data_IF_029837337169
#
_entry.id   IF_029837337169
#
_cell.length_a   1.000
_cell.length_b   1.000
_cell.length_c   1.000
_cell.angle_alpha   90.00
_cell.angle_beta   90.00
_cell.angle_gamma   90.00
#
_symmetry.space_group_name_H-M   'P 1'
#
loop_
_entity.id
_entity.type
_entity.pdbx_description
1 polymer ?
#
# COMPACT_ATOMS: atom_id res chain seq x y z
N UNK A 1 31.19 53.37 12.57
CA UNK A 1 31.56 54.85 12.55
C UNK A 1 30.06 55.53 11.47
N UNK A 2 29.49 56.07 12.38
CA UNK A 2 28.93 57.39 11.95
C UNK A 2 27.96 56.71 10.62
N UNK A 3 26.32 57.30 10.92
CA UNK A 3 26.03 57.78 11.36
C UNK A 3 24.22 58.73 10.90
N UNK A 4 23.01 58.28 11.62
CA UNK A 4 22.24 59.13 11.51
C UNK A 4 20.87 59.02 10.14
N UNK A 5 19.98 59.06 10.08
CA UNK A 5 18.82 60.32 10.11
C UNK A 5 17.39 59.99 11.12
N UNK A 6 17.15 60.79 11.82
CA UNK A 6 15.56 60.60 12.15
C UNK A 6 14.90 61.82 11.69
N UNK A 7 13.31 61.31 11.29
CA UNK A 7 12.69 62.31 11.25
C UNK A 7 11.08 61.61 11.69
N UNK A 8 10.97 62.81 12.52
CA UNK A 8 8.88 62.34 13.02
C UNK A 8 7.87 62.83 12.33
N UNK A 9 6.69 62.69 12.38
CA UNK A 9 5.63 63.72 12.06
C UNK A 9 4.73 62.90 13.09
N UNK A 10 4.33 63.82 14.37
CA UNK A 10 2.90 63.47 14.82
C UNK A 10 1.80 63.75 14.35
N UNK A 11 0.28 63.31 14.08
CA UNK A 11 -0.58 64.18 13.97
C UNK A 11 -1.58 63.36 14.73
N UNK A 12 -2.66 64.18 15.51
CA UNK A 12 -2.82 63.92 16.66
C UNK A 12 -4.60 64.02 16.55
N UNK A 13 -5.25 63.01 17.28
CA UNK A 13 -6.58 62.58 17.46
C UNK A 13 -7.80 62.93 16.31
N UNK A 14 -8.68 61.37 16.59
CA UNK A 14 -9.99 62.28 16.83
C UNK A 14 -10.87 60.98 17.31
N UNK A 15 -11.52 61.24 18.64
CA UNK A 15 -12.16 60.37 19.45
C UNK A 15 -14.20 60.12 18.68
N UNK A 16 -14.26 59.56 18.92
CA UNK A 16 -15.46 58.84 18.39
C UNK A 16 -16.62 58.01 19.16
N UNK A 17 -16.52 58.08 20.65
CA UNK A 17 -17.50 56.98 21.41
C UNK A 17 -18.68 56.99 20.16
N UNK A 18 -19.09 55.73 19.70
CA UNK A 18 -20.71 55.40 19.85
C UNK A 18 -21.13 54.50 20.86
N UNK A 19 -21.12 54.40 22.02
CA UNK A 19 -22.24 53.73 23.03
C UNK A 19 -23.34 53.45 22.16
N UNK A 20 -23.57 51.64 21.91
CA UNK A 20 -24.95 51.51 22.20
C UNK A 20 -25.17 50.27 23.05
N UNK A 21 -26.33 50.73 23.89
CA UNK A 21 -26.43 50.08 25.62
C UNK A 21 -27.46 49.14 24.80
N UNK A 22 -27.24 47.93 25.64
CA UNK A 22 -28.22 46.98 25.98
C UNK A 22 -28.30 45.34 25.10
N UNK A 23 -27.64 44.29 26.06
CA UNK A 23 -28.76 43.25 26.49
C UNK A 23 -27.68 42.41 27.65
N UNK A 24 -28.34 42.52 28.44
CA UNK A 24 -27.72 41.87 29.90
C UNK A 24 -28.49 40.65 29.77
N UNK A 25 -28.05 39.49 30.20
CA UNK A 25 -28.43 38.01 30.81
C UNK A 25 -28.24 37.16 29.98
N UNK A 26 -27.74 35.76 30.35
CA UNK A 26 -27.37 35.17 31.22
C UNK A 26 -26.99 33.69 31.38
N UNK A 27 -25.81 33.66 32.12
CA UNK A 27 -25.04 32.06 32.23
C UNK A 27 -25.58 31.26 31.53
N UNK A 28 -25.25 29.86 30.89
CA UNK A 28 -24.87 28.34 31.07
C UNK A 28 -23.95 28.04 30.14
N UNK A 29 -22.95 27.41 31.12
CA UNK A 29 -22.42 26.32 29.91
C UNK A 29 -22.81 24.67 30.83
N UNK A 30 -22.82 23.65 30.19
CA UNK A 30 -21.81 23.34 29.58
C UNK A 30 -22.64 22.59 28.57
N UNK A 31 -21.54 21.90 27.74
CA UNK A 31 -22.15 20.56 26.67
C UNK A 31 -22.07 20.41 24.96
N UNK A 32 -21.48 21.43 24.54
CA UNK A 32 -20.87 21.20 23.01
C UNK A 32 -20.00 20.20 23.05
N UNK A 33 -19.10 19.66 23.81
CA UNK A 33 -17.62 18.88 23.59
C UNK A 33 -18.02 17.63 23.46
N UNK A 34 -19.21 17.00 24.50
CA UNK A 34 -19.24 15.13 24.09
C UNK A 34 -19.67 15.19 22.91
N UNK A 35 -20.46 16.08 21.77
CA UNK A 35 -21.03 15.88 20.88
C UNK A 35 -20.10 15.63 19.51
N UNK A 36 -19.11 16.39 19.82
CA UNK A 36 -17.75 16.16 18.84
C UNK A 36 -16.71 15.13 18.72
N UNK A 37 -16.60 14.89 19.82
CA UNK A 37 -16.12 13.31 20.42
C UNK A 37 -16.91 12.25 20.17
N UNK A 38 -18.30 12.11 20.83
CA UNK A 38 -19.09 11.03 20.14
C UNK A 38 -19.21 10.91 19.03
N UNK A 39 -19.37 12.17 17.88
CA UNK A 39 -19.38 12.20 16.30
C UNK A 39 -18.19 11.24 15.59
N UNK A 40 -16.86 11.63 16.45
CA UNK A 40 -15.29 11.19 15.79
C UNK A 40 -15.59 9.95 16.03
N UNK A 41 -15.70 9.45 17.48
CA UNK A 41 -15.93 7.86 17.75
C UNK A 41 -16.91 7.52 17.22
N UNK A 42 -18.08 7.71 16.58
CA UNK A 42 -19.17 6.70 15.84
C UNK A 42 -18.56 7.00 14.87
N UNK A 43 -17.80 7.69 13.57
CA UNK A 43 -17.32 7.31 12.32
C UNK A 43 -16.40 6.82 12.68
N UNK A 44 -15.35 6.85 13.89
CA UNK A 44 -14.65 5.89 13.92
C UNK A 44 -14.48 4.37 14.28
N UNK A 45 -15.37 4.07 14.79
CA UNK A 45 -16.39 2.73 15.56
C UNK A 45 -16.76 2.15 14.32
N UNK A 46 -17.42 2.95 13.34
CA UNK A 46 -17.76 2.31 12.18
C UNK A 46 -16.62 2.19 11.28
N UNK A 47 -16.13 2.49 11.14
CA UNK A 47 -14.49 1.87 9.83
C UNK A 47 -13.74 0.85 10.90
N UNK A 48 -13.57 0.67 11.86
CA UNK A 48 -13.00 -0.79 12.64
C UNK A 48 -13.88 -2.50 11.93
N UNK A 49 -14.70 -2.67 11.25
CA UNK A 49 -15.24 -3.81 10.83
C UNK A 49 -15.16 -3.69 9.28
N UNK A 50 -15.05 -2.82 8.58
CA UNK A 50 -14.79 -3.03 7.19
C UNK A 50 -13.58 -3.21 6.79
N UNK A 51 -13.89 -5.12 6.86
CA UNK A 51 -12.74 -6.06 6.02
C UNK A 51 -13.03 -5.83 4.59
N UNK A 52 -11.96 -5.76 3.95
CA UNK A 52 -12.09 -5.34 2.26
C UNK A 52 -10.67 -6.81 2.07
N UNK A 53 -11.39 -7.45 0.66
CA UNK A 53 -10.97 -8.92 0.69
C UNK A 53 -10.15 -8.21 -1.07
N UNK A 54 -9.02 -8.74 -1.06
CA UNK A 54 -8.20 -8.29 -2.46
C UNK A 54 -7.89 -10.05 -3.63
N UNK A 55 -8.34 -10.59 -4.22
CA UNK A 55 -7.23 -11.53 -5.00
C UNK A 55 -6.35 -11.26 -5.95
N UNK A 56 -5.69 -12.39 -6.05
CA UNK A 56 -4.69 -12.13 -7.37
C UNK A 56 -4.42 -13.63 -8.23
N UNK A 57 -4.64 -14.00 -9.41
CA UNK A 57 -4.73 -15.15 -9.84
C UNK A 57 -2.73 -14.79 -10.59
N UNK A 58 -1.95 -15.89 -10.01
CA UNK A 58 -0.63 -15.92 -9.99
C UNK A 58 0.01 -16.64 -10.95
N UNK A 59 0.24 -16.23 -12.29
CA UNK A 59 0.67 -17.01 -13.52
C UNK A 59 2.47 -17.00 -13.51
N UNK A 60 3.26 -17.70 -14.09
CA UNK A 60 4.31 -17.92 -14.54
C UNK A 60 4.68 -16.86 -15.00
N UNK A 61 5.98 -16.46 -14.84
CA UNK A 61 7.14 -15.94 -16.03
C UNK A 61 8.36 -16.94 -15.66
N UNK A 62 8.88 -16.61 -16.94
CA UNK A 62 10.62 -17.45 -17.58
C UNK A 62 10.15 -18.72 -17.53
N UNK A 63 9.05 -19.16 -17.80
CA UNK A 63 9.09 -20.30 -18.56
C UNK A 63 9.07 -21.24 -16.96
N UNK A 64 8.43 -20.61 -15.85
CA UNK A 64 8.41 -21.62 -14.37
C UNK A 64 7.77 -22.55 -14.40
N UNK A 65 6.67 -22.29 -14.85
CA UNK A 65 5.56 -23.17 -14.86
C UNK A 65 4.59 -23.68 -12.65
N UNK A 66 5.23 -22.02 -12.94
CA UNK A 66 4.52 -21.68 -11.08
C UNK A 66 2.87 -21.22 -11.44
N UNK A 67 2.05 -21.82 -10.66
CA UNK A 67 1.07 -21.44 -10.78
C UNK A 67 -0.06 -20.72 -9.61
N UNK A 68 -0.97 -20.34 -9.09
CA UNK A 68 -1.46 -20.15 -7.95
C UNK A 68 -2.61 -19.31 -7.61
N UNK A 69 -2.84 -18.91 -6.59
CA UNK A 69 -3.62 -17.76 -5.92
C UNK A 69 -3.01 -16.97 -4.58
N UNK A 70 -3.51 -15.86 -4.76
CA UNK A 70 -3.26 -14.83 -3.46
C UNK A 70 -4.98 -15.00 -3.00
N UNK A 71 -4.85 -14.71 -1.70
CA UNK A 71 -6.31 -13.41 -1.11
C UNK A 71 -5.82 -12.56 -0.71
N UNK A 72 -5.73 -11.65 -0.28
CA UNK A 72 -5.32 -10.56 0.69
C UNK A 72 -6.74 -9.74 1.17
N UNK A 73 -6.28 -9.60 2.41
CA UNK A 73 -7.84 -8.98 3.57
C UNK A 73 -7.19 -8.32 4.45
N UNK A 74 -7.91 -6.92 3.92
CA UNK A 74 -7.49 -5.47 4.40
C UNK A 74 -8.06 -5.26 5.92
N UNK A 75 -8.05 -5.46 6.96
CA UNK A 75 -8.73 -4.81 8.50
C UNK A 75 -8.24 -3.79 9.32
N UNK A 76 -8.49 -2.46 9.01
CA UNK A 76 -8.15 -1.15 9.55
C UNK A 76 -6.52 -0.96 8.21
N UNK A 77 -5.19 -1.62 9.70
CA UNK A 77 -4.55 -0.86 9.35
C UNK A 77 -3.45 -2.42 8.84
N UNK A 78 -4.24 -3.65 9.11
CA UNK A 78 -3.60 -4.63 8.98
C UNK A 78 -3.38 -5.49 7.28
N UNK A 79 -2.71 -5.85 6.66
CA UNK A 79 -2.98 -7.02 5.64
C UNK A 79 -2.58 -8.22 5.74
N UNK A 80 -3.52 -9.04 5.68
CA UNK A 80 -3.31 -10.67 5.76
C UNK A 80 -3.15 -10.89 4.40
N UNK A 81 -2.08 -11.57 3.93
CA UNK A 81 -1.83 -12.12 2.88
C UNK A 81 -2.14 -13.29 2.54
N UNK A 82 -2.24 -14.26 1.67
CA UNK A 82 -2.88 -16.25 2.42
C UNK A 82 -2.42 -16.08 0.34
N UNK A 83 -1.34 -17.03 0.13
CA UNK A 83 -0.89 -17.70 -0.82
C UNK A 83 -0.82 -18.79 -0.89
N UNK A 84 -1.36 -19.68 -1.94
CA UNK A 84 -1.07 -20.83 -2.35
C UNK A 84 -0.59 -20.78 -3.97
N UNK A 85 0.61 -21.55 -4.21
CA UNK A 85 0.86 -21.68 -5.29
C UNK A 85 1.52 -23.26 -5.63
N UNK A 86 2.31 -23.37 -6.72
CA UNK A 86 2.56 -25.04 -7.10
C UNK A 86 3.31 -25.13 -8.22
N UNK A 87 4.19 -25.36 -8.46
CA UNK A 87 5.83 -25.39 -9.65
C UNK A 87 6.77 -24.58 -9.27
N UNK A 88 6.90 -24.34 -7.73
CA UNK A 88 8.10 -23.91 -7.18
C UNK A 88 8.64 -25.31 -7.20
N UNK A 89 10.49 -24.97 -7.24
CA UNK A 89 11.78 -24.77 -7.59
C UNK A 89 11.63 -26.13 -5.69
N UNK A 90 11.02 -27.29 -6.08
CA UNK A 90 11.36 -28.24 -4.23
C UNK A 90 12.80 -27.19 -3.49
N UNK A 91 12.32 -27.15 -2.07
CA UNK A 91 13.19 -27.21 -1.06
C UNK A 91 14.63 -25.99 -1.45
N UNK A 92 13.69 -25.12 -2.06
CA UNK A 92 14.58 -23.46 -2.24
C UNK A 92 13.77 -22.69 -1.78
N UNK A 93 14.74 -21.70 -0.92
CA UNK A 93 14.07 -20.42 -0.63
C UNK A 93 13.69 -19.41 -1.77
N UNK A 94 12.32 -19.23 -1.59
CA UNK A 94 11.32 -18.37 -2.43
C UNK A 94 11.35 -17.04 -1.91
N UNK A 95 11.58 -16.06 -2.23
CA UNK A 95 11.62 -14.71 -1.63
C UNK A 95 10.18 -14.30 -2.78
N UNK A 96 9.49 -13.20 -1.88
CA UNK A 96 7.93 -13.38 -2.20
C UNK A 96 7.36 -11.71 -2.01
N UNK A 97 7.19 -10.89 -3.02
CA UNK A 97 7.13 -9.43 -2.58
C UNK A 97 5.84 -8.84 -2.83
N UNK A 98 5.41 -7.71 -2.14
CA UNK A 98 4.05 -7.10 -2.86
C UNK A 98 5.07 -6.00 -3.50
N UNK A 99 5.00 -5.68 -4.80
CA UNK A 99 5.45 -4.40 -5.36
C UNK A 99 4.24 -3.79 -6.43
N UNK A 100 4.87 -2.49 -6.43
CA UNK A 100 4.22 -1.33 -6.69
C UNK A 100 5.02 -0.13 -7.15
N UNK A 101 4.30 1.14 -7.17
CA UNK A 101 4.43 2.55 -7.46
C UNK A 101 4.26 3.23 -6.20
N UNK A 102 5.08 4.25 -5.75
CA UNK A 102 4.89 5.09 -4.65
C UNK A 102 3.48 6.09 -5.00
N UNK A 103 3.74 6.14 -6.52
CA UNK A 103 2.83 7.21 -7.20
C UNK A 103 1.10 5.94 -7.49
N UNK A 104 0.20 6.60 -6.54
CA UNK A 104 -1.19 5.92 -6.32
C UNK A 104 -1.58 6.28 -7.54
N UNK A 105 -0.72 6.64 -8.96
CA UNK A 105 -1.80 6.75 -10.28
C UNK A 105 -1.34 5.99 -11.56
N UNK A 106 -0.41 5.01 -11.07
CA UNK A 106 0.68 4.44 -11.86
C UNK A 106 -0.11 2.76 -10.96
N UNK A 107 -0.14 1.99 -11.95
CA UNK A 107 -1.06 0.82 -11.52
C UNK A 107 0.21 -0.19 -12.11
N UNK A 108 1.20 -1.03 -11.07
CA UNK A 108 1.82 -2.11 -11.14
C UNK A 108 1.12 -3.17 -12.40
N UNK A 109 2.19 -3.90 -12.82
CA UNK A 109 1.81 -5.03 -13.66
C UNK A 109 2.38 -6.09 -14.14
N UNK A 110 1.94 -7.23 -14.54
CA UNK A 110 3.00 -8.32 -14.33
C UNK A 110 3.92 -8.29 -16.03
N UNK A 111 5.34 -8.38 -15.91
CA UNK A 111 5.51 -8.01 -16.97
C UNK A 111 5.99 -9.35 -18.39
N UNK A 112 5.24 -8.28 -19.48
CA UNK A 112 4.98 -8.96 -20.63
C UNK A 112 6.25 -9.98 -20.97
N UNK A 113 6.03 -10.57 -22.06
CA UNK A 113 7.34 -11.13 -22.66
C UNK A 113 8.13 -10.54 -23.26
N UNK A 114 8.07 -9.36 -23.97
CA UNK A 114 8.70 -8.30 -24.45
C UNK A 114 9.31 -7.29 -23.36
N UNK A 115 9.08 -7.55 -22.22
CA UNK A 115 9.97 -6.97 -20.96
C UNK A 115 11.64 -7.36 -21.36
N UNK A 116 11.85 -8.66 -21.68
CA UNK A 116 13.00 -8.96 -21.92
C UNK A 116 13.75 -8.26 -22.89
N UNK A 117 14.39 -7.59 -22.34
CA UNK A 117 15.11 -6.50 -23.39
C UNK A 117 16.94 -6.67 -23.57
N UNK A 118 17.38 -7.76 -23.50
CA UNK A 118 18.55 -8.29 -24.20
C UNK A 118 18.16 -9.20 -24.69
N UNK A 119 16.95 -10.11 -24.72
CA UNK A 119 16.79 -10.94 -25.67
C UNK A 119 17.36 -12.62 -25.34
N UNK A 120 17.72 -12.70 -24.27
CA UNK A 120 18.75 -14.05 -23.76
C UNK A 120 16.92 -15.29 -22.96
N UNK A 121 15.58 -14.82 -23.09
CA UNK A 121 14.64 -15.58 -23.17
C UNK A 121 14.20 -15.37 -21.31
N UNK A 122 14.87 -14.98 -20.67
CA UNK A 122 14.67 -14.65 -19.14
C UNK A 122 14.08 -12.90 -19.28
N UNK A 123 13.63 -12.43 -18.08
CA UNK A 123 13.16 -11.47 -17.53
C UNK A 123 13.58 -11.50 -15.97
N UNK A 124 14.88 -10.61 -16.09
CA UNK A 124 15.73 -10.46 -14.98
C UNK A 124 14.92 -8.90 -13.62
N UNK A 125 15.21 -9.34 -12.73
CA UNK A 125 14.80 -8.12 -11.87
C UNK A 125 14.91 -6.73 -12.02
N UNK A 126 15.87 -6.19 -12.86
CA UNK A 126 15.78 -4.91 -13.44
C UNK A 126 15.14 -4.64 -14.85
N UNK A 127 14.97 -5.70 -15.69
CA UNK A 127 13.68 -5.74 -16.66
C UNK A 127 12.54 -5.59 -16.20
N UNK A 128 12.44 -6.53 -15.19
CA UNK A 128 10.81 -6.29 -14.69
C UNK A 128 10.43 -5.16 -13.68
N UNK A 129 11.20 -4.63 -13.33
CA UNK A 129 11.08 -3.14 -12.37
C UNK A 129 10.33 -2.20 -13.32
N UNK A 130 10.47 -1.75 -14.70
CA UNK A 130 9.65 -0.56 -14.98
C UNK A 130 8.15 -1.03 -14.86
N UNK A 131 7.86 -2.33 -14.57
CA UNK A 131 6.54 -2.96 -14.78
C UNK A 131 5.92 -3.16 -13.49
N UNK A 132 6.37 -3.83 -12.78
CA UNK A 132 5.78 -4.24 -11.27
C UNK A 132 6.35 -2.89 -9.88
N UNK A 133 7.81 -2.22 -10.47
CA UNK A 133 8.06 -1.06 -9.53
C UNK A 133 8.87 -1.66 -8.22
N UNK A 134 8.95 -0.94 -6.96
CA UNK A 134 10.07 -1.34 -6.44
C UNK A 134 9.17 -2.27 -5.31
N UNK A 135 9.96 -3.09 -4.81
CA UNK A 135 9.40 -3.38 -3.30
C UNK A 135 8.27 -2.50 -2.43
N UNK A 136 7.01 -3.06 -2.11
CA UNK A 136 6.57 -2.07 -1.51
C UNK A 136 6.73 -2.92 0.30
N UNK A 137 6.39 -4.48 0.48
CA UNK A 137 5.92 -5.62 1.08
C UNK A 137 7.10 -6.49 1.06
N UNK A 138 8.05 -7.08 1.58
CA UNK A 138 8.76 -8.21 1.82
C UNK A 138 8.07 -9.22 2.55
N UNK A 139 7.50 -10.13 2.03
CA UNK A 139 6.62 -11.25 2.77
C UNK A 139 7.39 -12.38 2.98
N UNK A 140 7.99 -12.05 4.27
CA UNK A 140 8.99 -12.90 5.19
C UNK A 140 8.21 -13.42 6.49
N UNK A 141 8.52 -14.47 6.98
CA UNK A 141 9.83 -15.59 6.39
C UNK A 141 9.22 -16.02 4.85
N UNK A 142 10.23 -16.16 3.91
CA UNK A 142 10.28 -16.34 2.68
C UNK A 142 9.76 -18.01 2.86
N UNK A 143 9.21 -18.88 2.13
CA UNK A 143 8.80 -20.14 2.34
C UNK A 143 9.82 -21.04 1.48
N UNK A 144 10.04 -22.17 1.44
CA UNK A 144 10.98 -23.14 0.96
C UNK A 144 10.41 -24.24 -0.14
N UNK A 145 9.40 -24.41 -0.13
CA UNK A 145 8.53 -24.87 -1.22
C UNK A 145 9.28 -26.54 -0.96
N UNK A 146 8.93 -27.08 -0.02
CA UNK A 146 9.37 -28.62 -0.12
C UNK A 146 9.26 -29.54 -0.91
N UNK A 147 7.72 -28.97 -1.59
CA UNK A 147 7.09 -30.17 -2.39
C UNK A 147 6.96 -29.56 -3.67
N UNK A 148 7.77 -28.42 -4.04
CA UNK A 148 7.09 -27.37 -5.12
C UNK A 148 5.73 -26.55 -4.80
N UNK A 149 5.11 -26.53 -3.55
CA UNK A 149 4.18 -25.88 -3.16
C UNK A 149 4.32 -25.24 -2.00
N UNK A 150 3.09 -24.03 -1.82
CA UNK A 150 3.55 -23.27 -0.94
C UNK A 150 2.24 -22.97 -0.11
N UNK A 151 1.67 -22.90 0.93
CA UNK A 151 0.73 -22.32 1.65
C UNK A 151 1.01 -21.95 2.49
N UNK A 152 1.03 -20.33 2.36
CA UNK A 152 1.73 -19.10 3.18
C UNK A 152 0.91 -18.52 3.44
N UNK A 153 0.76 -18.10 4.84
CA UNK A 153 -0.19 -17.00 5.51
C UNK A 153 0.39 -15.88 6.25
N UNK A 154 0.61 -14.60 6.12
CA UNK A 154 1.35 -13.78 7.27
C UNK A 154 1.00 -12.62 7.01
N UNK A 155 0.55 -11.47 8.21
CA UNK A 155 0.17 -10.38 8.10
C UNK A 155 0.78 -9.37 8.32
N UNK A 156 0.48 -8.42 8.01
CA UNK A 156 1.53 -7.25 7.87
C UNK A 156 1.21 -6.00 8.06
N UNK A 157 1.28 -5.03 8.96
CA UNK A 157 1.33 -3.70 8.68
C UNK A 157 0.82 -2.81 7.39
N UNK A 158 0.23 -2.27 6.99
CA UNK A 158 0.08 -1.07 5.96
C UNK A 158 0.71 -0.02 5.52
N UNK A 159 1.46 0.15 4.98
CA UNK A 159 2.33 1.35 4.91
C UNK A 159 1.18 2.02 4.01
N UNK A 160 1.37 3.42 3.61
CA UNK A 160 0.97 4.50 2.64
C UNK A 160 1.08 4.34 1.25
N UNK A 161 2.64 3.72 1.42
CA UNK A 161 2.84 3.30 -0.28
C UNK A 161 2.06 1.97 -0.80
N UNK A 162 1.78 1.32 0.34
CA UNK A 162 1.05 -0.43 -0.22
C UNK A 162 -0.26 0.17 -0.59
N UNK A 163 -0.97 1.75 -0.81
CA UNK A 163 -2.50 2.01 -1.09
C UNK A 163 -2.43 2.53 -1.97
N UNK A 164 -3.41 2.46 -2.91
CA UNK A 164 -4.90 1.56 -2.95
C UNK A 164 -3.91 0.19 -3.60
N UNK A 165 -4.24 -1.50 -2.48
CA UNK A 165 -3.75 -2.33 -2.74
C UNK A 165 -4.17 -3.02 -4.54
N UNK A 166 -4.73 -2.83 -4.56
CA UNK A 166 -5.53 -3.32 -6.28
C UNK A 166 -4.54 -2.40 -7.33
N UNK A 167 -3.45 -1.50 -6.73
CA UNK A 167 -2.27 -0.97 -8.03
C UNK A 167 -1.17 -1.76 -7.52
N UNK A 168 -1.50 -2.94 -7.16
CA UNK A 168 -0.21 -3.48 -7.01
C UNK A 168 0.17 -4.59 -7.10
N UNK A 169 1.16 -5.60 -7.53
CA UNK A 169 1.30 -6.99 -8.01
C UNK A 169 2.21 -7.86 -6.70
N UNK A 170 1.93 -9.06 -6.46
CA UNK A 170 2.84 -9.84 -5.95
C UNK A 170 3.70 -10.70 -6.96
N UNK A 171 4.58 -10.72 -6.93
CA UNK A 171 6.06 -11.57 -7.51
C UNK A 171 6.04 -12.45 -6.40
N UNK A 172 6.47 -13.54 -7.17
CA UNK A 172 7.49 -15.00 -6.81
C UNK A 172 8.19 -15.35 -7.11
N UNK A 173 9.61 -15.08 -6.58
CA UNK A 173 11.18 -15.60 -7.48
C UNK A 173 11.83 -16.70 -6.76
N UNK A 174 12.49 -17.06 -7.59
CA UNK A 174 13.51 -18.36 -7.31
C UNK A 174 13.23 -19.40 -8.38
N UNK A 175 14.58 -19.84 -9.27
CA UNK A 175 14.58 -20.52 -10.07
C UNK A 175 15.91 -21.17 -10.82
N UNK A 176 16.20 -22.08 -10.69
CA UNK A 176 17.53 -22.79 -11.36
C UNK A 176 17.64 -22.53 -12.76
N UNK A 177 18.68 -21.59 -13.04
CA UNK A 177 18.94 -21.31 -14.60
C UNK A 177 20.44 -22.07 -15.10
N UNK A 178 20.67 -22.51 -15.76
CA UNK A 178 21.84 -23.24 -16.08
C UNK A 178 22.53 -23.89 -14.81
N UNK A 179 21.93 -24.25 -14.58
CA UNK A 179 22.46 -25.32 -13.21
C UNK A 179 22.80 -24.64 -12.04
N UNK A 180 22.22 -23.25 -11.97
CA UNK A 180 22.31 -22.44 -10.54
C UNK A 180 21.48 -21.68 -10.23
N UNK A 181 21.10 -21.93 -9.14
CA UNK A 181 19.56 -21.31 -8.20
C UNK A 181 19.89 -19.96 -8.20
N UNK A 182 18.76 -18.83 -8.69
CA UNK A 182 18.74 -17.59 -8.72
C UNK A 182 17.54 -17.26 -8.23
N UNK A 183 18.14 -16.60 -6.68
CA UNK A 183 16.61 -16.56 -5.93
C UNK A 183 15.88 -14.97 -5.94
N UNK A 184 16.46 -14.37 -7.00
CA UNK A 184 15.70 -12.89 -7.05
C UNK A 184 15.07 -12.78 -8.71
N UNK A 185 15.20 -14.38 -9.45
CA UNK A 185 14.78 -14.45 -10.94
C UNK A 185 13.31 -14.33 -10.59
N UNK A 186 12.25 -13.28 -11.06
CA UNK A 186 10.88 -13.53 -10.71
C UNK A 186 10.46 -14.80 -11.58
N UNK A 187 9.57 -15.58 -10.42
CA UNK A 187 9.44 -17.17 -11.79
C UNK A 187 7.63 -16.91 -11.74
N UNK A 188 7.10 -16.03 -11.32
CA UNK A 188 5.15 -15.79 -11.17
C UNK A 188 4.97 -13.99 -11.00
N UNK A 189 3.97 -13.99 -11.38
CA UNK A 189 3.34 -12.72 -10.77
C UNK A 189 2.12 -13.33 -11.00
N UNK A 190 1.33 -12.36 -10.11
CA UNK A 190 -0.61 -11.75 -10.10
C UNK A 190 -0.52 -10.31 -9.73
N UNK A 191 -1.56 -9.97 -10.54
CA UNK A 191 -2.24 -8.51 -10.06
C UNK A 191 -3.03 -8.25 -9.26
N UNK A 192 -2.88 -7.60 -8.22
CA UNK A 192 -4.06 -7.54 -7.08
C UNK A 192 -5.24 -6.67 -7.58
N UNK A 193 -6.68 -7.55 -7.06
CA UNK A 193 -7.77 -7.05 -7.73
C UNK A 193 -8.62 -6.92 -6.64
N UNK A 194 -9.89 -6.20 -6.36
CA UNK A 194 -10.63 -5.98 -5.60
C UNK A 194 -11.44 -7.45 -5.43
N UNK A 195 -11.54 -7.87 -4.85
CA UNK A 195 -12.72 -9.33 -4.50
C UNK A 195 -13.84 -9.23 -4.97
N UNK A 196 -14.81 -9.53 -5.73
CA UNK A 196 -16.53 -9.07 -5.88
C UNK A 196 -17.17 -9.81 -5.04
N UNK A 197 -17.19 -8.53 -3.87
CA UNK A 197 -18.13 -9.11 -3.25
C UNK A 197 -19.29 -9.20 -3.45
N UNK A 198 -19.89 -10.85 -3.91
CA UNK A 198 -21.33 -11.27 -3.50
C UNK A 198 -22.07 -10.22 -2.68
N UNK A 199 -22.85 -9.39 -3.13
CA UNK A 199 -23.87 -8.89 -1.83
C UNK A 199 -24.61 -10.01 -0.99
N UNK A 200 -24.06 -9.88 -0.13
CA UNK A 200 -25.07 -10.97 0.89
C UNK A 200 -26.73 -10.35 0.47
N UNK A 201 -27.35 -11.08 0.05
CA UNK A 201 -28.96 -10.92 0.13
C UNK A 201 -29.49 -11.19 1.42
#
# INVERSE_FOLDING_TARGET
>A
MKNFLRSAASAVAICSLFAFSACESEEISPDASLNAQASQDAHRNKSFNLSKTYTADIMALNGSGVMGTATLTLEGDMVTVHIMASGLEPNQLHPQHIHGFMDSNKNAVCPPPSADTDGDGLIELGEGAPFYGPILQPLTPFPTAPNGTINYTRTFEVTADMLPLQNNVIVLHGMTVNGQYWATLPVACGEIKPANMKKMK
#
